data_IF_576793991948
#
_entry.id   IF_576793991948
#
_cell.length_a   1.000
_cell.length_b   1.000
_cell.length_c   1.000
_cell.angle_alpha   90.00
_cell.angle_beta   90.00
_cell.angle_gamma   90.00
#
_symmetry.space_group_name_H-M   'P 1'
#
loop_
_entity.id
_entity.type
_entity.pdbx_description
1 polymer ?
#
# COMPACT_ATOMS: atom_id res chain seq x y z
N UNK A 1 41.50 1.59 -7.80
CA UNK A 1 40.54 0.74 -9.01
C UNK A 1 39.65 -0.53 -8.29
N UNK A 2 39.98 -1.32 -7.45
CA UNK A 2 39.28 -2.13 -7.18
C UNK A 2 38.31 -2.17 -6.14
N UNK A 3 38.84 -1.21 -4.70
CA UNK A 3 37.67 -0.69 -4.43
C UNK A 3 36.87 0.04 -4.93
N UNK A 4 36.73 1.28 -6.00
CA UNK A 4 35.77 1.90 -6.44
C UNK A 4 34.53 1.24 -7.38
N UNK A 5 35.07 -0.02 -7.94
CA UNK A 5 34.46 -1.37 -8.62
C UNK A 5 33.52 -1.88 -7.13
N UNK A 6 34.04 -2.30 -6.18
CA UNK A 6 33.75 -2.91 -5.14
C UNK A 6 32.11 -1.89 -4.91
N UNK A 7 32.56 -0.77 -4.32
CA UNK A 7 31.57 0.47 -4.16
C UNK A 7 30.61 0.66 -5.17
N UNK A 8 30.97 0.79 -6.39
CA UNK A 8 29.85 0.63 -7.55
C UNK A 8 28.83 -0.52 -7.39
N UNK A 9 29.52 -2.13 -7.35
CA UNK A 9 28.67 -3.00 -7.26
C UNK A 9 27.95 -3.02 -5.63
N UNK A 10 27.97 -2.37 -4.97
CA UNK A 10 27.73 -2.50 -3.66
C UNK A 10 26.71 -1.43 -3.86
N UNK A 11 26.48 -0.29 -4.33
CA UNK A 11 25.59 1.01 -4.99
C UNK A 11 24.49 0.23 -5.67
N UNK A 12 25.15 -0.23 -6.73
CA UNK A 12 24.15 -0.70 -7.42
C UNK A 12 22.88 -1.95 -6.82
N UNK A 13 23.47 -3.11 -5.94
CA UNK A 13 22.78 -3.82 -5.08
C UNK A 13 22.27 -2.78 -4.09
N UNK A 14 22.55 -1.74 -3.50
CA UNK A 14 21.35 -1.32 -2.46
C UNK A 14 20.60 -0.62 -3.35
N UNK A 15 21.02 -0.22 -4.52
CA UNK A 15 19.71 0.45 -5.72
C UNK A 15 18.72 -0.59 -5.95
N UNK A 16 19.11 -1.62 -6.11
CA UNK A 16 18.40 -2.57 -6.83
C UNK A 16 17.30 -2.83 -5.81
N UNK A 17 17.31 -2.80 -4.24
CA UNK A 17 16.59 -3.26 -3.65
C UNK A 17 15.93 -2.19 -2.76
N UNK A 18 16.16 -1.15 -3.68
CA UNK A 18 14.86 0.30 -3.26
C UNK A 18 14.06 0.14 -4.41
N UNK A 19 12.67 -0.38 -4.97
CA UNK A 19 12.13 -0.72 -5.59
C UNK A 19 11.42 0.46 -5.66
N UNK A 20 11.14 1.45 -4.54
CA UNK A 20 10.83 2.30 -4.37
C UNK A 20 11.12 3.60 -5.31
N UNK A 21 12.30 3.63 -5.43
CA UNK A 21 13.10 4.98 -5.71
C UNK A 21 13.33 4.44 -7.46
N UNK A 22 12.62 3.17 -7.99
CA UNK A 22 12.20 3.24 -9.32
C UNK A 22 11.25 3.80 -10.07
N UNK A 23 10.44 4.05 -9.00
CA UNK A 23 8.84 4.89 -9.36
C UNK A 23 8.97 5.84 -9.48
N UNK A 24 8.28 6.11 -10.51
CA UNK A 24 8.06 7.92 -11.01
C UNK A 24 8.87 8.38 -10.75
N UNK A 25 10.22 8.26 -11.51
CA UNK A 25 11.11 9.16 -11.65
C UNK A 25 11.10 10.39 -13.18
N UNK A 26 12.31 11.24 -12.91
CA UNK A 26 12.01 12.12 -14.30
C UNK A 26 11.75 12.10 -15.60
N UNK A 27 12.57 10.70 -15.53
CA UNK A 27 12.93 10.26 -17.04
C UNK A 27 12.82 8.18 -16.93
N UNK A 28 13.00 8.02 -17.64
CA UNK A 28 12.92 6.74 -18.20
C UNK A 28 11.63 5.54 -18.16
N UNK A 29 11.56 4.67 -18.26
CA UNK A 29 9.97 4.03 -18.71
C UNK A 29 8.71 4.02 -17.80
N UNK A 30 9.32 4.94 -16.40
CA UNK A 30 8.45 4.68 -15.45
C UNK A 30 7.97 6.23 -15.07
N UNK A 31 8.93 7.12 -15.81
CA UNK A 31 8.66 8.69 -15.47
C UNK A 31 7.38 9.09 -15.61
N UNK A 32 7.16 9.64 -14.48
CA UNK A 32 5.91 10.33 -13.90
C UNK A 32 4.91 10.52 -14.98
N UNK A 33 5.68 11.56 -15.70
CA UNK A 33 4.49 12.24 -17.09
C UNK A 33 3.47 10.78 -17.69
N UNK A 34 3.89 9.79 -17.52
CA UNK A 34 3.30 8.60 -18.22
C UNK A 34 1.83 8.28 -17.07
N UNK A 35 1.77 8.50 -16.06
CA UNK A 35 0.99 8.13 -15.14
C UNK A 35 0.27 9.53 -14.13
N UNK A 36 -0.58 10.25 -15.03
CA UNK A 36 -0.89 11.03 -14.77
C UNK A 36 -2.44 11.74 -13.86
N UNK A 37 -2.82 9.93 -13.73
CA UNK A 37 -4.22 9.52 -12.99
C UNK A 37 -3.81 8.93 -11.34
N UNK A 38 -2.44 8.09 -11.88
CA UNK A 38 -1.63 8.12 -10.41
C UNK A 38 -1.15 8.87 -9.56
N UNK A 39 -0.64 10.24 -9.86
CA UNK A 39 -0.19 11.72 -9.35
C UNK A 39 -1.64 12.22 -8.67
N UNK A 40 -2.58 11.96 -9.38
CA UNK A 40 -3.91 12.90 -9.64
C UNK A 40 -4.48 11.96 -8.20
N UNK A 41 -4.66 10.42 -8.16
CA UNK A 41 -4.66 10.05 -6.70
C UNK A 41 -4.26 9.97 -5.59
N UNK A 42 -2.43 10.34 -5.89
CA UNK A 42 -1.55 10.85 -5.17
C UNK A 42 -2.32 11.97 -4.07
N UNK A 43 -2.17 12.62 -4.80
CA UNK A 43 -2.58 14.52 -4.81
C UNK A 43 -3.89 14.54 -4.10
N UNK A 44 -5.00 14.02 -4.41
CA UNK A 44 -6.19 13.92 -3.74
C UNK A 44 -6.42 13.37 -2.13
N UNK A 45 -5.09 12.27 -1.86
CA UNK A 45 -4.83 12.22 -0.80
C UNK A 45 -4.91 13.31 0.46
N UNK A 46 -4.52 14.38 -0.08
CA UNK A 46 -4.45 15.56 0.81
C UNK A 46 -5.18 16.43 1.46
N UNK A 47 -6.51 16.20 0.72
CA UNK A 47 -7.76 16.64 0.96
C UNK A 47 -9.05 15.93 0.89
N UNK A 48 -8.78 14.53 0.39
CA UNK A 48 -10.03 13.20 0.82
C UNK A 48 -9.41 12.12 1.29
N UNK A 49 -9.76 11.76 2.46
CA UNK A 49 -9.38 10.73 3.58
C UNK A 49 -9.97 9.22 2.55
N UNK A 50 -10.77 9.38 1.77
CA UNK A 50 -11.45 7.95 1.12
C UNK A 50 -11.03 8.42 -0.27
N UNK A 51 -10.43 7.48 -0.98
CA UNK A 51 -10.10 7.39 -2.57
C UNK A 51 -10.45 6.05 -2.48
N UNK A 52 -11.12 5.82 -3.96
CA UNK A 52 -11.06 4.86 -5.10
C UNK A 52 -10.08 4.83 -5.94
N UNK A 53 -9.48 4.24 -6.39
CA UNK A 53 -8.94 3.99 -7.81
C UNK A 53 -9.44 3.03 -8.78
N UNK A 54 -10.19 2.74 -9.82
CA UNK A 54 -11.28 1.75 -10.25
C UNK A 54 -10.31 2.17 -11.69
N UNK A 55 -9.60 0.75 -12.30
CA UNK A 55 -9.27 0.76 -13.06
C UNK A 55 -9.11 -0.62 -14.02
N UNK A 56 -8.38 -0.94 -14.89
CA UNK A 56 -8.57 -2.00 -15.75
C UNK A 56 -7.42 -2.90 -14.93
N UNK A 57 -7.77 -4.31 -15.51
CA UNK A 57 -6.18 -5.08 -14.95
C UNK A 57 -4.65 -4.74 -15.66
N UNK A 58 -3.81 -4.97 -15.04
CA UNK A 58 -2.40 -4.79 -14.92
C UNK A 58 -1.89 -3.26 -15.51
N UNK A 59 -2.74 -2.01 -15.05
CA UNK A 59 -2.47 -0.82 -15.08
C UNK A 59 -1.47 -0.10 -13.45
N UNK A 60 -0.95 -1.27 -12.99
CA UNK A 60 -0.23 -0.79 -11.49
C UNK A 60 -1.34 0.11 -10.31
N UNK A 61 -2.38 -0.82 -10.46
CA UNK A 61 -3.11 -0.13 -9.24
C UNK A 61 -2.56 -0.98 -8.11
N UNK A 62 -2.11 -2.21 -7.93
CA UNK A 62 -1.79 -2.41 -6.60
C UNK A 62 -0.76 -2.41 -6.40
N UNK A 63 0.08 -2.70 -7.32
CA UNK A 63 1.91 -1.96 -7.64
C UNK A 63 2.29 -0.23 -7.41
N UNK A 64 1.94 0.37 -8.55
CA UNK A 64 2.23 1.53 -8.88
C UNK A 64 1.09 2.36 -7.40
N UNK A 65 0.07 2.22 -7.05
CA UNK A 65 -0.81 2.94 -6.75
C UNK A 65 -0.65 2.32 -5.17
N UNK A 66 -1.24 1.28 -5.33
CA UNK A 66 -1.51 0.76 -3.42
C UNK A 66 -0.30 0.43 -2.78
N UNK A 67 0.03 -0.70 -3.03
CA UNK A 67 1.79 -0.25 -2.17
C UNK A 67 2.93 0.65 -2.55
N UNK A 68 2.56 0.94 -3.51
CA UNK A 68 3.94 2.65 -3.64
C UNK A 68 3.01 3.77 -2.29
N UNK A 69 2.12 3.93 -2.36
CA UNK A 69 1.57 4.81 -1.51
C UNK A 69 1.49 4.29 -0.01
N UNK A 70 1.84 3.22 0.22
CA UNK A 70 1.48 2.58 1.92
C UNK A 70 2.95 2.88 2.05
N UNK A 71 3.87 2.13 1.08
CA UNK A 71 5.44 2.10 1.71
C UNK A 71 5.86 3.48 1.68
N UNK A 72 5.16 4.66 1.35
CA UNK A 72 5.74 5.82 1.63
C UNK A 72 5.04 6.69 3.00
N UNK A 73 3.93 6.03 2.94
CA UNK A 73 3.57 6.65 4.31
C UNK A 73 4.19 6.34 5.62
N UNK A 74 4.29 4.75 5.56
CA UNK A 74 4.90 3.60 6.52
C UNK A 74 6.27 4.12 6.67
N UNK A 75 7.09 4.60 5.59
CA UNK A 75 8.61 5.08 5.67
C UNK A 75 8.86 6.66 6.03
N UNK A 76 7.98 7.44 5.59
CA UNK A 76 7.90 8.33 5.57
C UNK A 76 8.82 8.74 4.32
N UNK A 77 9.52 8.32 3.50
CA UNK A 77 10.49 8.19 2.78
C UNK A 77 9.69 8.81 1.26
N UNK A 78 9.12 10.00 1.42
CA UNK A 78 8.42 10.75 0.32
C UNK A 78 9.10 11.97 -0.37
N UNK A 79 9.23 11.22 -1.74
CA UNK A 79 9.80 12.03 -2.83
C UNK A 79 9.38 13.35 -3.25
N UNK A 80 10.21 14.36 -3.35
CA UNK A 80 10.09 15.90 -3.99
C UNK A 80 8.89 16.32 -4.24
N UNK A 81 8.61 15.80 -5.47
CA UNK A 81 7.63 15.78 -6.12
C UNK A 81 5.89 15.41 -5.35
N UNK A 82 6.27 14.76 -3.86
CA UNK A 82 4.87 14.00 -3.60
C UNK A 82 3.93 15.14 -2.93
N UNK A 83 2.68 15.90 -3.46
CA UNK A 83 1.98 16.78 -3.11
C UNK A 83 0.05 15.66 -2.19
N UNK A 84 0.69 14.66 -1.72
CA UNK A 84 -0.36 13.63 -1.31
C UNK A 84 -0.04 14.39 0.00
N UNK A 85 -0.94 13.83 1.37
CA UNK A 85 -1.12 13.49 2.75
C UNK A 85 0.41 13.25 2.84
N UNK A 86 1.23 13.89 3.97
CA UNK A 86 2.19 13.15 4.68
C UNK A 86 2.50 12.90 5.90
N UNK A 87 2.74 11.38 6.68
CA UNK A 87 2.46 11.49 8.28
C UNK A 87 4.22 11.62 8.44
N UNK A 88 4.37 12.77 9.89
CA UNK A 88 5.75 13.25 9.96
C UNK A 88 5.87 11.68 11.31
N UNK A 89 5.62 11.02 11.80
CA UNK A 89 5.27 9.90 12.79
C UNK A 89 5.72 8.82 12.13
N UNK A 90 5.86 7.59 12.32
CA UNK A 90 5.44 6.03 12.38
C UNK A 90 3.68 5.61 12.61
N UNK A 91 3.40 5.28 11.58
CA UNK A 91 1.95 5.02 11.52
C UNK A 91 0.97 3.30 11.97
N UNK A 92 0.08 3.10 12.07
CA UNK A 92 -0.43 2.05 11.98
C UNK A 92 -0.98 1.87 10.81
N UNK A 93 -1.21 0.79 10.37
CA UNK A 93 -1.22 0.39 8.73
C UNK A 93 -2.38 -0.88 8.34
N UNK A 94 -3.33 -1.09 7.55
CA UNK A 94 -3.63 -2.38 6.99
C UNK A 94 -3.29 -2.36 6.07
N UNK A 95 -3.14 -3.73 5.24
CA UNK A 95 -3.09 -4.23 4.00
C UNK A 95 -4.02 -5.01 3.51
N UNK A 96 -5.25 -4.82 2.65
CA UNK A 96 -5.95 -6.31 2.73
C UNK A 96 -6.44 -6.81 1.94
N UNK A 97 -6.89 -7.87 1.27
CA UNK A 97 -7.00 -8.95 -0.15
C UNK A 97 -7.90 -10.02 0.27
N UNK A 98 -8.57 -10.42 -0.95
CA UNK A 98 -9.15 -10.95 -0.91
C UNK A 98 -9.55 -12.12 0.44
N UNK A 99 -8.23 -13.21 0.02
CA UNK A 99 -8.17 -13.88 1.13
C UNK A 99 -6.47 -14.51 1.14
N UNK A 100 -6.42 -15.01 1.86
CA UNK A 100 -4.95 -15.22 2.80
C UNK A 100 -3.76 -15.75 1.74
N UNK A 101 -4.29 -16.72 0.55
CA UNK A 101 -3.34 -16.89 0.01
C UNK A 101 -3.10 -15.86 -1.18
N UNK A 102 -3.66 -15.33 -1.76
CA UNK A 102 -4.06 -13.95 -2.41
C UNK A 102 -3.00 -12.83 -1.69
N UNK A 103 -3.25 -12.39 -0.79
CA UNK A 103 -2.46 -11.65 -0.02
C UNK A 103 -1.06 -11.46 0.07
N UNK A 104 -0.92 -13.04 0.45
CA UNK A 104 0.87 -13.09 0.95
C UNK A 104 1.09 -13.14 -1.29
N UNK A 105 0.63 -14.00 -2.12
CA UNK A 105 1.52 -13.48 -3.15
C UNK A 105 0.91 -12.25 -3.85
N UNK A 106 0.32 -11.13 -4.08
CA UNK A 106 0.22 -9.85 -4.34
C UNK A 106 0.40 -8.92 -3.67
N UNK A 107 0.24 -8.93 -2.21
CA UNK A 107 0.18 -7.55 -1.40
C UNK A 107 1.55 -7.93 -0.43
N UNK A 108 1.95 -9.03 0.20
CA UNK A 108 2.95 -9.06 0.61
C UNK A 108 4.45 -9.03 -0.10
N UNK A 109 3.98 -9.91 -1.73
CA UNK A 109 5.45 -9.59 -2.04
C UNK A 109 5.77 -8.39 -3.10
N UNK A 110 4.45 -7.57 -2.92
CA UNK A 110 4.89 -6.27 -3.62
C UNK A 110 5.26 -5.06 -2.80
N UNK A 111 4.84 -5.27 -1.53
CA UNK A 111 5.15 -4.86 -0.06
C UNK A 111 6.55 -5.08 0.05
N UNK A 112 7.18 -6.43 0.50
CA UNK A 112 8.02 -6.85 1.16
C UNK A 112 9.04 -7.59 0.19
N UNK A 113 8.66 -8.30 -1.21
CA UNK A 113 9.56 -8.49 -2.00
C UNK A 113 9.30 -10.16 -1.90
N UNK A 114 10.10 -10.84 -2.41
CA UNK A 114 10.37 -11.93 -2.63
C UNK A 114 10.49 -12.75 -1.80
N UNK A 115 9.91 -14.52 -1.37
CA UNK A 115 9.90 -14.76 -0.25
C UNK A 115 11.51 -15.44 0.38
N UNK A 116 11.86 -15.32 1.16
CA UNK A 116 13.00 -15.76 1.35
C UNK A 116 14.10 -14.36 1.42
N UNK A 117 13.45 -13.34 0.59
CA UNK A 117 14.60 -12.28 -0.16
C UNK A 117 13.43 -11.24 0.48
N UNK A 118 13.13 -10.19 1.03
CA UNK A 118 12.36 -9.44 1.51
C UNK A 118 13.29 -8.20 1.87
N UNK A 119 12.41 -6.65 1.31
CA UNK A 119 13.26 -5.55 0.88
C UNK A 119 13.69 -5.73 -0.35
N UNK A 120 13.02 -6.43 -1.11
CA UNK A 120 13.03 -6.31 -2.91
C UNK A 120 11.52 -5.65 -3.53
N UNK A 121 10.90 -5.91 -2.38
CA UNK A 121 9.24 -5.00 -2.74
C UNK A 121 9.51 -3.48 -2.03
N UNK A 122 8.34 -2.69 -2.48
CA UNK A 122 8.30 -1.58 -2.04
C UNK A 122 8.86 -0.70 -1.18
N UNK A 123 8.63 -1.83 -0.14
CA UNK A 123 9.36 -1.41 1.48
C UNK A 123 10.89 -1.83 1.41
N UNK A 124 11.89 -0.82 1.44
CA UNK A 124 13.02 -0.76 1.21
C UNK A 124 13.56 -1.52 2.17
N UNK A 125 14.52 -2.71 2.01
CA UNK A 125 15.13 -3.71 2.86
C UNK A 125 15.75 -2.80 4.17
N UNK A 126 16.30 -2.31 3.79
CA UNK A 126 16.90 -1.19 5.21
C UNK A 126 15.98 -0.94 6.20
N UNK A 127 14.68 -0.69 5.66
CA UNK A 127 13.68 -0.01 6.04
C UNK A 127 12.97 -1.19 7.40
N UNK A 128 13.10 -2.53 6.63
CA UNK A 128 11.98 -3.58 7.31
C UNK A 128 12.56 -3.52 8.55
N UNK A 129 12.47 -3.97 9.97
CA UNK A 129 13.15 -3.70 11.33
C UNK A 129 12.41 -5.71 11.53
N UNK A 130 11.54 -6.00 11.34
CA UNK A 130 11.08 -7.17 12.11
C UNK A 130 9.86 -7.80 10.86
N UNK A 131 9.91 -8.97 11.29
CA UNK A 131 8.81 -9.31 10.36
C UNK A 131 8.40 -10.56 11.49
N UNK A 132 6.21 -10.98 11.33
CA UNK A 132 6.13 -11.65 12.38
C UNK A 132 5.56 -12.78 11.05
N UNK A 133 5.73 -14.12 11.12
CA UNK A 133 4.61 -15.00 10.56
C UNK A 133 3.15 -15.12 10.81
N UNK A 134 2.76 -15.20 9.75
CA UNK A 134 1.18 -15.88 10.02
C UNK A 134 0.93 -17.16 10.23
N UNK A 135 0.37 -17.39 11.72
CA UNK A 135 0.34 -19.05 12.31
C UNK A 135 -0.91 -19.84 11.31
N UNK A 136 -0.44 -20.68 10.96
CA UNK A 136 -1.04 -21.33 9.96
C UNK A 136 -1.18 -21.56 8.55
N UNK A 137 -0.11 -20.48 7.90
CA UNK A 137 -0.32 -20.14 6.63
C UNK A 137 1.34 -19.97 6.26
N UNK A 138 1.66 -20.84 5.44
CA UNK A 138 3.16 -21.17 5.43
C UNK A 138 3.89 -19.65 4.55
N UNK A 139 5.10 -19.77 4.72
CA UNK A 139 5.17 -18.29 4.34
C UNK A 139 4.44 -16.89 4.45
N UNK A 140 3.58 -16.78 4.79
CA UNK A 140 2.62 -15.96 5.22
C UNK A 140 2.98 -15.15 5.63
N UNK A 141 3.49 -13.12 6.27
CA UNK A 141 3.73 -12.12 7.24
C UNK A 141 2.09 -12.17 7.57
N UNK A 142 2.36 -11.75 9.10
CA UNK A 142 1.24 -11.74 9.79
C UNK A 142 1.36 -9.97 9.86
N UNK A 143 2.13 -9.33 9.90
CA UNK A 143 2.69 -8.43 10.52
C UNK A 143 4.41 -7.85 9.60
N UNK A 144 4.70 -6.36 9.99
CA UNK A 144 6.08 -6.02 9.36
C UNK A 144 6.25 -4.59 10.67
N UNK A 145 7.40 -4.85 11.36
CA UNK A 145 7.56 -3.10 11.78
C UNK A 145 8.78 -2.79 10.77
N UNK A 146 8.42 -1.32 10.44
CA UNK A 146 9.26 -0.45 9.47
C UNK A 146 9.95 0.48 10.13
N UNK A 147 10.79 1.19 9.76
CA UNK A 147 11.72 2.26 10.09
C UNK A 147 10.80 3.05 9.26
N UNK A 148 10.11 4.29 10.50
CA UNK A 148 9.82 5.85 10.08
C UNK A 148 11.17 6.59 10.14
N UNK A 149 11.22 7.14 9.20
CA UNK A 149 12.65 8.42 8.77
C UNK A 149 12.47 9.74 9.69
N UNK A 150 11.49 9.60 10.63
CA UNK A 150 11.85 10.08 12.10
C UNK A 150 11.81 9.39 12.81
N UNK A 151 12.45 8.75 12.82
CA UNK A 151 13.50 7.66 13.99
C UNK A 151 12.27 6.97 14.63
N UNK A 152 11.42 6.69 14.81
CA UNK A 152 10.04 5.93 15.05
C UNK A 152 9.54 5.09 14.06
N UNK A 153 8.76 3.91 14.99
CA UNK A 153 8.42 2.53 13.90
C UNK A 153 6.73 2.72 13.83
N UNK A 154 6.60 2.26 12.47
CA UNK A 154 5.80 2.07 11.80
C UNK A 154 5.30 0.49 12.10
N UNK A 155 3.97 0.01 11.80
CA UNK A 155 3.63 -1.29 11.71
C UNK A 155 2.35 -1.35 10.52
N UNK A 156 2.92 -2.44 9.71
CA UNK A 156 1.67 -2.99 8.98
C UNK A 156 1.55 -4.28 9.26
N UNK A 157 0.36 -4.84 9.37
CA UNK A 157 -0.64 -5.56 9.29
C UNK A 157 -1.31 -6.24 7.81
N UNK A 158 -1.16 -7.77 7.71
CA UNK A 158 -1.75 -8.40 6.55
C UNK A 158 -3.26 -8.90 6.94
N UNK A 159 -4.09 -8.36 6.49
CA UNK A 159 -5.72 -8.92 6.07
C UNK A 159 -6.11 -10.13 5.02
N UNK A 160 -7.08 -10.29 5.43
CA UNK A 160 -7.96 -10.66 3.96
C UNK A 160 -9.66 -11.02 4.51
N UNK A 161 -9.82 -10.80 3.57
CA UNK A 161 -11.85 -10.12 3.78
C UNK A 161 -12.18 -11.71 3.78
N UNK A 162 -11.73 -12.68 3.97
CA UNK A 162 -12.08 -14.20 4.22
C UNK A 162 -12.41 -14.50 6.01
N UNK A 163 -11.72 -13.61 6.50
CA UNK A 163 -11.40 -13.82 7.52
C UNK A 163 -12.68 -12.94 8.37
N UNK A 164 -13.58 -12.28 7.55
CA UNK A 164 -15.03 -12.03 8.23
C UNK A 164 -14.86 -10.14 8.51
N UNK A 165 -16.29 -9.57 8.95
CA UNK A 165 -15.53 -8.04 9.48
C UNK A 165 -15.40 -8.23 10.71
N UNK A 166 -14.89 -9.60 11.66
CA UNK A 166 -14.41 -9.35 12.78
C UNK A 166 -13.16 -9.21 13.43
N UNK A 167 -12.23 -9.91 11.91
CA UNK A 167 -10.87 -9.15 11.90
C UNK A 167 -10.34 -8.19 12.06
N UNK A 168 -11.19 -7.28 11.60
CA UNK A 168 -11.00 -5.56 11.14
C UNK A 168 -11.50 -4.82 12.07
N UNK A 169 -11.96 -5.34 13.53
CA UNK A 169 -12.27 -4.63 14.66
C UNK A 169 -11.38 -4.14 15.79
N UNK A 170 -11.06 -3.42 16.50
CA UNK A 170 -9.86 -3.52 17.92
C UNK A 170 -9.59 -1.83 16.86
N UNK A 171 -8.38 -2.39 16.58
CA UNK A 171 -7.08 -1.02 17.07
C UNK A 171 -7.22 0.09 15.82
N UNK A 172 -6.91 1.57 16.04
CA UNK A 172 -6.92 2.56 15.29
C UNK A 172 -6.28 2.29 14.06
N UNK A 173 -6.44 3.01 12.85
CA UNK A 173 -5.53 2.78 11.51
C UNK A 173 -5.05 3.82 11.10
N UNK A 174 -3.97 4.32 10.62
CA UNK A 174 -3.57 5.72 10.16
C UNK A 174 -3.89 5.64 8.88
N UNK A 175 -3.74 4.20 8.06
CA UNK A 175 -3.77 3.58 6.85
C UNK A 175 -4.69 2.74 6.55
N UNK A 176 -5.46 2.44 5.86
CA UNK A 176 -5.99 1.46 5.31
C UNK A 176 -5.98 1.12 3.52
N UNK A 177 -5.19 0.09 3.54
CA UNK A 177 -5.16 -0.19 1.96
C UNK A 177 -6.27 -1.19 1.77
N UNK A 178 -7.29 -1.69 0.67
CA UNK A 178 -7.88 -2.58 0.62
C UNK A 178 -7.71 -2.66 -0.96
N UNK A 179 -7.30 -4.17 -1.37
CA UNK A 179 -6.90 -4.52 -2.91
C UNK A 179 -7.84 -5.57 -3.38
N UNK A 180 -8.34 -5.28 -4.01
CA UNK A 180 -9.41 -5.78 -4.65
C UNK A 180 -10.86 -5.28 -3.92
N UNK A 181 -12.15 -5.74 -4.05
CA UNK A 181 -13.29 -4.96 -3.64
C UNK A 181 -13.77 -6.10 -2.51
N UNK A 182 -14.04 -5.00 -1.02
CA UNK A 182 -14.65 -6.36 -0.17
C UNK A 182 -15.88 -5.55 -0.25
N UNK A 183 -16.90 -6.39 0.58
CA UNK A 183 -18.13 -6.37 1.42
C UNK A 183 -17.76 -5.22 1.94
N UNK A 184 -19.55 -4.35 1.79
CA UNK A 184 -19.80 -3.17 2.50
C UNK A 184 -19.82 -3.45 4.28
N UNK A 185 -19.66 -3.76 4.62
CA UNK A 185 -19.47 -4.31 6.24
C UNK A 185 -17.90 -4.38 6.63
N UNK A 186 -17.24 -4.69 5.68
CA UNK A 186 -15.64 -4.30 6.21
C UNK A 186 -15.37 -3.37 5.44
N UNK A 187 -15.84 -2.54 4.68
CA UNK A 187 -15.54 -0.81 4.57
C UNK A 187 -15.98 0.17 5.32
N UNK A 188 -17.10 -0.49 6.57
CA UNK A 188 -17.45 0.82 6.70
C UNK A 188 -16.79 -0.10 8.05
N UNK A 189 -16.55 -1.11 8.78
CA UNK A 189 -15.31 -1.13 9.56
C UNK A 189 -14.20 -0.54 9.43
N UNK A 190 -13.50 -0.85 8.36
CA UNK A 190 -12.38 -0.02 7.98
C UNK A 190 -11.94 1.38 8.04
N UNK A 191 -13.62 2.40 7.80
CA UNK A 191 -13.65 3.44 8.08
C UNK A 191 -13.59 3.82 9.18
N UNK A 192 -14.31 3.23 9.86
CA UNK A 192 -14.75 3.47 11.81
C UNK A 192 -12.93 3.45 12.41
N UNK A 193 -12.19 2.49 12.04
CA UNK A 193 -10.93 2.35 12.39
C UNK A 193 -9.89 3.79 12.07
N UNK A 194 -9.97 4.41 10.86
CA UNK A 194 -9.72 5.17 10.69
C UNK A 194 -10.23 6.59 11.25
N UNK A 195 -11.08 6.77 11.79
CA UNK A 195 -11.76 8.20 12.34
C UNK A 195 -10.97 8.39 13.39
N UNK A 196 -10.14 8.01 14.51
CA UNK A 196 -9.79 8.99 15.36
C UNK A 196 -8.48 9.28 15.20
N UNK A 197 -7.68 8.59 14.17
CA UNK A 197 -6.84 9.18 13.44
C UNK A 197 -7.13 10.16 12.55
N UNK A 198 -7.60 10.76 12.11
CA UNK A 198 -8.00 11.17 10.49
C UNK A 198 -7.33 10.28 10.03
N UNK A 199 -6.89 9.29 9.81
CA UNK A 199 -6.41 8.42 8.45
C UNK A 199 -7.12 8.58 7.30
N UNK A 200 -6.40 7.93 6.57
CA UNK A 200 -6.71 7.86 4.44
C UNK A 200 -6.94 6.00 5.02
N UNK A 201 -7.68 5.96 3.84
CA UNK A 201 -8.37 4.98 2.98
C UNK A 201 -8.07 4.80 1.65
N UNK A 202 -7.83 3.61 1.13
CA UNK A 202 -7.38 3.52 -0.39
C UNK A 202 -7.67 2.50 -0.73
N UNK A 203 -8.40 2.71 -1.78
CA UNK A 203 -9.29 1.30 -2.40
C UNK A 203 -8.37 0.97 -3.81
N UNK A 204 -8.37 -0.14 -4.29
CA UNK A 204 -7.78 -0.45 -5.63
C UNK A 204 -8.28 -1.47 -6.42
N UNK A 205 -9.10 -1.56 -7.52
CA UNK A 205 -9.90 -2.73 -7.55
C UNK A 205 -10.26 -2.14 -9.43
N UNK A 206 -10.45 -3.31 -9.77
CA UNK A 206 -11.43 -3.54 -11.35
C UNK A 206 -12.67 -3.93 -10.73
N UNK A 207 -13.99 -3.12 -11.29
CA UNK A 207 -15.44 -3.29 -10.81
C UNK A 207 -15.86 -4.84 -10.96
N UNK A 208 -15.08 -6.08 -11.37
CA UNK A 208 -15.53 -7.02 -11.77
C UNK A 208 -17.20 -7.60 -11.59
N UNK A 209 -17.66 -6.81 -10.47
CA UNK A 209 -18.88 -7.59 -9.92
C UNK A 209 -19.98 -5.98 -10.70
N UNK A 210 -19.62 -5.21 -11.88
CA UNK A 210 -20.58 -4.17 -11.68
C UNK A 210 -20.16 -2.72 -10.94
N UNK A 211 -21.84 -2.58 -10.70
CA UNK A 211 -21.98 -0.93 -10.08
C UNK A 211 -22.18 -1.50 -8.37
N UNK A 212 -21.51 -2.02 -7.93
CA UNK A 212 -22.13 -2.34 -6.33
C UNK A 212 -22.25 -1.09 -5.67
N UNK A 213 -22.47 -1.14 -4.10
CA UNK A 213 -23.14 -0.50 -3.40
C UNK A 213 -21.84 0.59 -3.34
N UNK A 214 -20.67 0.13 -2.67
CA UNK A 214 -19.23 0.95 -2.64
C UNK A 214 -19.10 1.79 -4.20
N UNK A 215 -19.33 0.81 -5.24
CA UNK A 215 -18.99 1.55 -6.27
C UNK A 215 -19.66 3.01 -6.84
N UNK A 216 -20.97 3.00 -6.56
CA UNK A 216 -22.16 3.49 -6.30
C UNK A 216 -21.91 4.95 -5.70
N UNK A 217 -21.53 4.57 -4.38
CA UNK A 217 -21.62 5.22 -3.02
C UNK A 217 -20.18 6.62 -3.58
N UNK A 218 -18.99 5.85 -4.27
CA UNK A 218 -17.79 6.72 -5.03
C UNK A 218 -18.38 7.73 -6.28
N UNK A 219 -19.16 6.89 -6.71
CA UNK A 219 -19.66 7.71 -8.11
C UNK A 219 -20.84 9.08 -8.06
N UNK A 220 -21.20 8.91 -6.09
CA UNK A 220 -22.26 9.55 -6.13
C UNK A 220 -23.73 9.59 -6.76
N UNK A 221 -23.78 8.14 -7.38
CA UNK A 221 -25.27 7.48 -7.96
C UNK A 221 -26.48 7.28 -7.23
N UNK A 222 -26.87 7.79 -6.75
CA UNK A 222 -28.51 7.47 -5.93
C UNK A 222 -29.04 6.30 -6.28
N UNK A 223 -30.13 5.15 -5.64
CA UNK A 223 -30.72 3.97 -6.39
C UNK A 223 -32.07 4.90 -6.83
N UNK A 224 -32.28 5.70 -6.65
CA UNK A 224 -33.33 6.14 -7.86
C UNK A 224 -32.62 6.35 -9.47
N UNK A 225 -31.75 6.65 -9.33
CA UNK A 225 -31.08 7.15 -11.06
C UNK A 225 -30.72 5.72 -11.68
N UNK A 226 -31.16 4.89 -11.46
CA UNK A 226 -31.09 3.66 -12.00
C UNK A 226 -32.61 2.99 -12.76
#
# INVERSE_FOLDING_TARGET
MEELNQWKHELSRRRARRKIDSFYPDSGPLRRELYPKHLEFFRAGAQHRERLFLAANRIGKSEGVGAYETALHLTGQYPNWWQGRRFTCGISAWAAGKDSKTTREILQLKLLGNIGDFGTGMIPGDSILHTSPKPGVPEAIESVVVRHIAGNKSRLVFKSYDQGRESFQGTEQHIVWLDEECTRDIYIECLTRTMTTNGLMLMTFTPLLGMTDIVRDFLGITPNEL
#
